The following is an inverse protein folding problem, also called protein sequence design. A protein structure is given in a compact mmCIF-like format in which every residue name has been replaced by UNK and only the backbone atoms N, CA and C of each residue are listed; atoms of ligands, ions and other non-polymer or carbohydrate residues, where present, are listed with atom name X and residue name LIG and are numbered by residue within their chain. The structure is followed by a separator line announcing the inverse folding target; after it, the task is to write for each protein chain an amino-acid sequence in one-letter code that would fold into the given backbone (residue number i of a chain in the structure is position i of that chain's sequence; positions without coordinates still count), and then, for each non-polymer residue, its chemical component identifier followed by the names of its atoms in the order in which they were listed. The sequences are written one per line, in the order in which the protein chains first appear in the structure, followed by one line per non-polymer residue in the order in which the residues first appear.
data_IF_826673149638
#
_entry.id   IF_826673149638
#
_cell.length_a   1.000
_cell.length_b   1.000
_cell.length_c   1.000
_cell.angle_alpha   90.00
_cell.angle_beta   90.00
_cell.angle_gamma   90.00
#
_symmetry.space_group_name_H-M   'P 1'
#
loop_
_entity.id
_entity.type
_entity.pdbx_description
1 polymer ?
#
# COMPACT_ATOMS: atom_id res chain seq x y z
N UNK A 1 1.18 -1.52 -21.24
CA UNK A 1 2.04 -1.16 -20.50
C UNK A 1 2.38 -2.25 -19.63
N UNK A 2 3.63 -1.95 -18.91
CA UNK A 2 4.45 -3.29 -17.74
C UNK A 2 4.73 -2.25 -16.72
N UNK A 3 4.10 -2.05 -15.45
CA UNK A 3 4.19 -1.80 -14.09
C UNK A 3 5.09 -2.05 -13.31
N UNK A 4 6.37 -2.16 -12.48
CA UNK A 4 6.37 -2.77 -11.38
C UNK A 4 6.40 -1.82 -10.15
N UNK A 5 6.10 -2.82 -9.12
CA UNK A 5 5.39 -2.25 -7.78
C UNK A 5 6.24 -2.24 -7.08
N UNK A 6 7.38 -2.14 -6.07
CA UNK A 6 7.97 -2.38 -5.04
C UNK A 6 6.91 -1.58 -3.72
N UNK A 7 6.92 -2.90 -2.68
CA UNK A 7 6.11 -2.94 -1.66
C UNK A 7 7.23 -3.10 -0.71
N UNK A 8 6.87 -2.28 0.92
CA UNK A 8 7.71 -2.65 1.87
C UNK A 8 7.79 -3.62 3.18
N UNK A 9 6.20 -4.46 2.42
CA UNK A 9 6.12 -6.00 3.06
C UNK A 9 6.82 -6.97 2.84
N UNK A 10 6.65 -8.12 3.40
CA UNK A 10 7.56 -9.84 2.99
C UNK A 10 5.88 -9.95 2.06
N UNK A 11 6.51 -10.99 1.10
CA UNK A 11 5.57 -11.54 0.18
C UNK A 11 4.21 -12.41 1.21
N UNK A 12 3.54 -12.20 0.70
CA UNK A 12 2.12 -12.66 1.43
C UNK A 12 1.58 -11.08 2.32
N UNK A 13 2.46 -10.60 2.51
CA UNK A 13 1.93 -9.42 3.09
C UNK A 13 0.70 -8.55 2.96
N UNK A 14 -0.17 -7.92 4.15
CA UNK A 14 -1.19 -6.71 3.51
C UNK A 14 -0.96 -6.31 2.57
N UNK A 15 -0.02 -5.26 2.37
CA UNK A 15 0.50 -4.59 0.82
C UNK A 15 0.76 -4.92 -0.63
N UNK A 16 1.37 -6.70 0.11
CA UNK A 16 1.17 -7.53 -1.51
C UNK A 16 -0.36 -7.84 -1.98
N UNK A 17 -0.72 -8.76 -1.18
CA UNK A 17 -1.97 -9.69 -1.36
C UNK A 17 -3.14 -8.01 -1.73
N UNK A 18 -3.24 -7.07 -1.09
CA UNK A 18 -4.38 -5.83 -1.47
C UNK A 18 -3.83 -4.95 -2.56
N UNK A 19 -2.58 -4.58 -2.19
CA UNK A 19 -2.48 -3.83 -3.98
C UNK A 19 -2.54 -4.45 -5.36
N UNK A 20 -2.10 -5.83 -5.37
CA UNK A 20 -3.20 -6.82 -6.26
C UNK A 20 -3.87 -6.71 -6.50
N UNK A 21 -4.76 -6.70 -5.57
CA UNK A 21 -6.36 -6.95 -5.58
C UNK A 21 -6.72 -5.25 -6.27
N UNK A 22 -6.07 -4.21 -5.52
CA UNK A 22 -6.37 -2.94 -6.07
C UNK A 22 -6.13 -2.38 -7.21
N UNK A 23 -4.51 -3.45 -7.93
CA UNK A 23 -4.96 -3.03 -9.48
C UNK A 23 -5.94 -4.02 -10.45
N UNK A 24 -6.06 -5.28 -9.91
CA UNK A 24 -6.84 -5.82 -10.25
C UNK A 24 -8.14 -5.06 -11.10
N UNK A 25 -8.81 -4.34 -9.79
CA UNK A 25 -9.98 -3.85 -9.56
C UNK A 25 -9.78 -1.97 -10.57
N UNK A 26 -8.01 -1.67 -10.41
CA UNK A 26 -8.31 -0.70 -11.29
C UNK A 26 -8.33 -0.78 -12.92
N UNK A 27 -7.28 -2.05 -13.18
CA UNK A 27 -7.50 -2.36 -14.52
C UNK A 27 -8.53 -2.66 -15.31
N UNK A 28 -9.42 -3.12 -14.54
CA UNK A 28 -10.44 -3.77 -14.92
C UNK A 28 -11.61 -2.67 -15.57
N UNK A 29 -11.43 -1.76 -15.45
CA UNK A 29 -12.06 -0.23 -15.69
C UNK A 29 -11.25 0.12 -16.98
N UNK A 30 -10.09 0.19 -17.02
CA UNK A 30 -9.43 1.30 -17.57
C UNK A 30 -9.28 0.26 -19.46
N UNK A 31 -9.81 -0.92 -19.39
CA UNK A 31 -9.50 -1.31 -20.96
C UNK A 31 -8.53 -1.67 -21.55
N UNK A 32 -7.31 -1.80 -20.83
CA UNK A 32 -5.94 -1.56 -21.49
C UNK A 32 -5.75 -2.80 -21.00
N UNK A 33 -4.31 -3.76 -21.66
CA UNK A 33 -3.55 -4.65 -21.11
C UNK A 33 -2.68 -4.06 -20.22
N UNK A 34 -2.40 -4.20 -19.12
CA UNK A 34 -1.23 -3.61 -17.78
C UNK A 34 -0.84 -4.75 -17.39
N UNK A 35 0.45 -4.98 -18.03
CA UNK A 35 1.11 -6.45 -16.94
C UNK A 35 1.38 -5.80 -15.45
N UNK A 36 1.03 -5.82 -14.45
CA UNK A 36 1.67 -5.64 -12.89
C UNK A 36 2.41 -6.74 -12.50
N UNK A 37 3.24 -6.28 -11.64
CA UNK A 37 4.11 -7.11 -11.01
C UNK A 37 4.38 -6.53 -9.66
N UNK A 38 4.06 -7.20 -8.46
CA UNK A 38 4.50 -6.94 -6.87
C UNK A 38 5.39 -7.43 -6.67
N UNK A 39 6.51 -6.60 -6.16
CA UNK A 39 8.27 -6.59 -5.68
C UNK A 39 8.10 -6.00 -3.88
N UNK A 40 7.77 -7.58 -3.41
CA UNK A 40 8.29 -7.36 -1.75
C UNK A 40 9.04 -6.93 -1.19
N UNK A 41 9.47 -6.11 -0.12
CA UNK A 41 10.65 -5.89 -0.03
C UNK A 41 11.42 -6.03 1.52
N UNK A 42 10.41 -6.97 2.19
CA UNK A 42 10.32 -7.61 3.39
C UNK A 42 10.12 -6.16 4.44
N UNK A 43 10.70 -4.91 4.34
CA UNK A 43 10.39 -3.86 5.34
C UNK A 43 10.97 -2.54 4.24
N UNK A 44 10.69 -1.24 5.27
CA UNK A 44 11.16 -0.11 4.73
C UNK A 44 12.41 -0.02 4.56
N UNK A 45 13.21 -0.66 5.51
CA UNK A 45 14.94 -0.50 5.47
C UNK A 45 15.38 -1.05 4.50
N UNK A 46 14.90 -2.02 3.92
CA UNK A 46 15.40 -2.87 3.20
C UNK A 46 14.81 -2.64 1.50
N UNK A 47 13.57 -1.85 1.74
CA UNK A 47 12.86 -1.00 0.86
C UNK A 47 13.79 -0.07 -0.29
N UNK A 48 14.13 0.73 1.09
CA UNK A 48 15.03 2.03 0.75
C UNK A 48 16.11 2.07 0.09
N UNK A 49 17.46 0.41 1.37
CA UNK A 49 18.29 -0.11 0.51
C UNK A 49 18.37 -0.56 -0.81
N UNK A 50 17.54 -1.19 -1.15
CA UNK A 50 17.83 -2.29 -2.42
C UNK A 50 16.53 -1.85 -3.47
N UNK A 51 16.27 -0.50 -3.36
CA UNK A 51 15.25 0.17 -4.24
C UNK A 51 15.81 0.43 -5.89
N UNK A 52 16.96 1.11 -5.52
CA UNK A 52 18.00 1.34 -7.09
C UNK A 52 17.87 0.08 -7.73
N UNK A 53 18.71 -1.32 -7.12
CA UNK A 53 18.87 -2.66 -8.02
C UNK A 53 17.82 -3.00 -8.44
N UNK A 54 16.62 -2.88 -7.93
CA UNK A 54 15.51 -3.66 -7.63
C UNK A 54 14.75 -3.08 -8.99
N UNK A 55 14.48 -1.81 -8.83
CA UNK A 55 14.00 -0.89 -9.99
C UNK A 55 15.11 -1.26 -11.32
N UNK A 56 16.52 -0.87 -11.38
CA UNK A 56 17.08 -1.14 -12.95
C UNK A 56 17.03 -2.58 -12.75
N UNK A 57 16.67 -3.22 -12.65
CA UNK A 57 16.60 -4.76 -13.05
C UNK A 57 15.34 -4.92 -13.16
N UNK A 58 13.92 -4.63 -13.05
CA UNK A 58 12.73 -4.50 -13.69
C UNK A 58 12.73 -3.78 -14.86
N UNK A 59 13.76 -2.73 -15.13
CA UNK A 59 13.49 -1.83 -16.33
C UNK A 59 14.11 -2.28 -17.03
N UNK A 60 15.35 -2.71 -17.08
CA UNK A 60 16.45 -3.85 -17.97
C UNK A 60 15.05 -4.99 -18.41
N UNK A 61 14.28 -5.44 -17.68
CA UNK A 61 13.26 -6.55 -18.10
C UNK A 61 12.51 -6.01 -19.09
N UNK A 62 12.43 -4.83 -19.42
CA UNK A 62 11.37 -4.25 -20.26
C UNK A 62 10.24 -3.70 -19.62
N UNK A 63 10.31 -3.31 -17.96
CA UNK A 63 9.13 -2.63 -17.90
C UNK A 63 9.66 -1.38 -17.92
N UNK A 64 7.85 -1.21 -18.18
CA UNK A 64 7.78 0.39 -18.38
C UNK A 64 8.18 1.90 -17.21
N UNK A 65 7.53 1.21 -16.51
CA UNK A 65 7.43 2.10 -15.26
C UNK A 65 7.54 1.00 -13.86
N UNK A 66 7.88 2.11 -12.92
CA UNK A 66 7.97 1.57 -11.71
C UNK A 66 7.78 2.98 -10.36
N UNK A 67 6.31 1.72 -9.82
CA UNK A 67 6.13 2.85 -8.57
C UNK A 67 6.95 2.34 -7.30
N UNK A 68 7.66 2.46 -6.29
CA UNK A 68 7.78 2.59 -4.74
C UNK A 68 6.81 2.86 -3.93
N UNK A 69 6.22 2.23 -3.44
CA UNK A 69 5.16 2.60 -2.45
C UNK A 69 5.90 2.16 -1.20
N UNK A 70 5.29 2.75 -0.17
CA UNK A 70 6.41 2.34 1.33
C UNK A 70 5.44 3.63 2.32
N UNK A 71 5.04 2.98 3.77
CA UNK A 71 4.31 3.94 4.72
C UNK A 71 5.55 4.87 5.61
N UNK A 72 4.71 6.40 5.91
CA UNK A 72 5.56 7.06 6.33
C UNK A 72 5.92 6.62 7.87
N UNK A 73 5.47 5.63 8.36
CA UNK A 73 5.75 4.77 9.61
C UNK A 73 6.57 3.62 9.46
N UNK A 74 7.98 3.42 10.20
CA UNK A 74 7.91 1.72 10.26
C UNK A 74 6.87 1.17 10.75
N UNK A 75 7.35 -0.08 10.30
CA UNK A 75 6.16 -1.08 11.07
C UNK A 75 6.94 -1.20 12.57
N UNK A 76 8.02 -0.92 13.15
CA UNK A 76 8.71 -1.30 14.11
C UNK A 76 9.26 -0.05 14.67
N UNK A 77 8.71 1.25 15.11
CA UNK A 77 9.33 2.53 15.35
C UNK A 77 10.05 2.29 16.86
N UNK A 78 11.38 2.79 16.37
CA UNK A 78 12.14 2.60 17.52
C UNK A 78 12.19 4.17 18.74
N UNK A 79 11.95 4.30 19.63
CA UNK A 79 11.98 5.13 20.52
C UNK A 79 12.44 6.51 19.89
N UNK A 80 12.35 7.19 19.80
CA UNK A 80 13.39 8.33 19.48
C UNK A 80 13.35 8.56 17.22
N UNK A 81 13.13 7.70 16.88
CA UNK A 81 12.85 7.71 15.31
C UNK A 81 11.86 8.65 14.84
N UNK A 82 12.72 9.80 14.24
CA UNK A 82 11.98 11.02 13.44
C UNK A 82 11.13 10.32 12.24
N UNK A 83 10.07 10.53 12.11
CA UNK A 83 9.35 10.20 11.05
C UNK A 83 9.24 11.51 10.21
N UNK A 84 10.03 11.10 9.29
CA UNK A 84 10.39 12.44 8.03
C UNK A 84 10.56 11.57 6.66
N UNK A 85 9.07 11.65 6.11
CA UNK A 85 8.97 10.86 4.63
C UNK A 85 9.93 11.46 3.78
N UNK A 86 10.49 12.91 4.05
CA UNK A 86 11.36 13.47 3.35
C UNK A 86 12.67 13.11 3.39
N UNK A 87 13.05 12.32 4.28
CA UNK A 87 14.11 11.82 4.21
C UNK A 87 14.56 11.07 3.85
N UNK A 88 13.27 9.46 4.14
CA UNK A 88 12.87 8.71 3.10
C UNK A 88 12.91 8.24 1.68
N UNK A 89 12.03 9.72 1.19
CA UNK A 89 12.72 10.37 -0.23
C UNK A 89 13.22 10.35 -0.72
N UNK A 90 14.54 11.68 -0.09
CA UNK A 90 15.87 11.52 -0.40
C UNK A 90 16.81 10.46 -0.24
N UNK A 91 16.49 9.19 0.36
CA UNK A 91 17.30 8.43 0.57
C UNK A 91 16.91 7.16 -0.98
N UNK A 92 15.96 7.18 -0.87
CA UNK A 92 15.23 6.48 -2.01
C UNK A 92 15.70 7.12 -3.48
N UNK A 93 15.52 8.62 -3.41
CA UNK A 93 16.13 8.77 -4.83
C UNK A 93 17.66 8.88 -5.14
N UNK A 94 18.88 9.11 -4.01
CA UNK A 94 19.90 8.38 -3.74
C UNK A 94 20.28 7.26 -4.31
N UNK A 95 19.95 5.93 -3.97
CA UNK A 95 20.03 4.98 -4.19
C UNK A 95 19.28 4.64 -5.72
N UNK A 96 18.34 5.35 -6.06
CA UNK A 96 17.75 4.96 -7.74
C UNK A 96 18.98 5.93 -8.25
N UNK A 97 19.59 6.73 -8.55
CA UNK A 97 20.73 7.91 -9.01
C UNK A 97 22.11 6.55 -8.30
N UNK A 98 22.18 6.09 -7.83
CA UNK A 98 23.14 5.39 -8.02
C UNK A 98 23.09 3.93 -8.30
N UNK A 99 22.08 3.54 -8.61
CA UNK A 99 21.96 2.47 -10.02
C UNK A 99 21.37 3.12 -11.26
N UNK A 100 21.71 3.97 -11.41
CA UNK A 100 21.91 5.26 -12.92
C UNK A 100 20.51 5.47 -13.34
N UNK A 101 19.10 4.78 -12.83
CA UNK A 101 17.98 4.70 -12.68
C UNK A 101 17.26 6.31 -13.32
N UNK A 102 16.72 6.08 -14.33
CA UNK A 102 16.05 7.21 -14.67
C UNK A 102 15.20 7.30 -14.05
N UNK A 103 14.56 8.99 -13.53
CA UNK A 103 13.63 8.89 -12.15
C UNK A 103 12.49 9.37 -12.98
N UNK A 104 12.24 9.47 -14.55
CA UNK A 104 11.36 9.64 -15.20
C UNK A 104 9.85 8.29 -15.13
N UNK A 105 11.16 7.37 -15.16
CA UNK A 105 10.53 5.77 -15.12
C UNK A 105 9.72 5.56 -13.88
N UNK A 106 9.88 6.18 -12.41
CA UNK A 106 10.01 5.87 -10.65
C UNK A 106 8.99 6.83 -10.74
N UNK A 107 7.90 6.28 -10.22
CA UNK A 107 6.66 6.97 -9.47
C UNK A 107 7.13 6.49 -8.04
N UNK A 108 6.88 7.45 -6.80
CA UNK A 108 6.96 7.59 -5.72
C UNK A 108 5.65 8.19 -4.61
N UNK A 109 5.50 6.98 -4.30
CA UNK A 109 4.16 7.15 -3.12
C UNK A 109 4.11 6.29 -1.57
N UNK A 110 4.19 7.79 -1.15
CA UNK A 110 4.31 7.33 0.49
C UNK A 110 2.71 7.70 1.22
N UNK A 111 2.92 6.59 1.90
CA UNK A 111 1.38 6.55 2.15
C UNK A 111 1.58 7.12 3.75
N UNK A 112 0.43 7.89 3.97
CA UNK A 112 0.32 9.24 5.01
C UNK A 112 0.22 7.82 6.71
N UNK A 113 1.16 8.17 7.35
CA UNK A 113 1.34 6.76 8.63
C UNK A 113 1.70 4.97 8.43
N UNK A 114 0.53 4.45 7.92
CA UNK A 114 0.84 3.53 7.60
C UNK A 114 -0.75 2.82 6.53
N UNK A 115 -0.04 1.88 6.01
CA UNK A 115 -1.27 1.05 4.90
C UNK A 115 -2.53 1.21 5.14
N UNK A 116 -2.85 0.92 6.51
CA UNK A 116 -4.23 0.61 7.49
C UNK A 116 -4.82 1.92 6.70
N UNK A 117 -4.25 2.98 7.07
CA UNK A 117 -5.32 4.29 6.59
C UNK A 117 -5.92 4.24 5.59
N UNK A 118 -5.53 3.33 4.24
CA UNK A 118 -6.63 3.38 3.03
C UNK A 118 -7.54 2.56 3.56
N UNK A 119 -7.61 1.14 4.47
CA UNK A 119 -8.45 0.40 4.81
C UNK A 119 -9.61 1.00 5.45
N UNK A 120 -9.66 2.31 6.25
CA UNK A 120 -10.20 2.79 7.01
C UNK A 120 -11.16 3.76 6.18
N UNK A 121 -10.81 3.78 4.87
CA UNK A 121 -11.45 4.51 3.98
C UNK A 121 -12.87 3.54 3.92
N UNK A 122 -12.69 2.53 3.52
CA UNK A 122 -13.74 1.99 3.09
C UNK A 122 -14.88 1.18 4.10
N UNK A 123 -15.58 1.37 5.04
CA UNK A 123 -16.72 0.60 5.89
C UNK A 123 -17.38 -0.33 5.31
N UNK A 124 -17.33 -0.67 4.01
CA UNK A 124 -17.79 -1.78 3.57
C UNK A 124 -17.18 -2.76 4.00
N UNK A 125 -15.56 -2.89 3.42
CA UNK A 125 -15.09 -3.79 3.37
C UNK A 125 -14.37 -4.12 4.76
N UNK A 126 -14.55 -3.49 5.74
CA UNK A 126 -14.36 -3.05 6.96
C UNK A 126 -15.41 -3.62 7.87
N UNK A 127 -16.79 -3.72 7.46
CA UNK A 127 -17.89 -4.58 7.51
C UNK A 127 -18.04 -6.29 7.51
N UNK A 128 -17.58 -5.83 6.07
CA UNK A 128 -17.31 -7.61 5.73
C UNK A 128 -16.22 -8.01 6.36
N UNK A 129 -15.28 -8.09 6.32
CA UNK A 129 -13.74 -8.50 7.19
C UNK A 129 -14.29 -8.41 8.47
N UNK A 130 -14.94 -7.56 9.36
CA UNK A 130 -14.95 -7.75 10.85
C UNK A 130 -16.72 -8.47 11.10
N UNK A 131 -17.48 -8.81 10.35
CA UNK A 131 -18.46 -9.72 10.39
C UNK A 131 -18.08 -11.21 10.31
N UNK A 132 -18.97 -12.27 11.44
CA UNK A 132 -18.76 -13.51 10.75
C UNK A 132 -19.82 -13.93 10.45
N UNK A 133 -20.08 -15.33 10.69
CA UNK A 133 -21.63 -15.96 9.93
C UNK A 133 -22.84 -15.96 11.23
N UNK A 134 -22.24 -15.95 12.39
CA UNK A 134 -22.97 -15.47 13.90
C UNK A 134 -23.30 -13.69 14.15
N UNK A 135 -22.48 -13.17 13.50
CA UNK A 135 -22.33 -12.39 13.31
C UNK A 135 -22.70 -10.80 12.71
N UNK A 136 -23.29 -10.15 12.19
CA UNK A 136 -23.15 -9.01 11.32
C UNK A 136 -22.64 -7.42 11.58
N UNK A 137 -21.64 -7.19 11.18
CA UNK A 137 -21.34 -5.70 12.16
C UNK A 137 -21.09 -4.83 10.74
N UNK A 138 -21.22 -3.49 11.29
CA UNK A 138 -21.57 -2.14 10.64
C UNK A 138 -20.45 -1.64 11.38
N UNK A 139 -19.74 -1.57 10.28
CA UNK A 139 -18.41 -0.78 10.65
C UNK A 139 -18.48 0.58 10.54
N UNK A 140 -17.79 1.60 11.16
CA UNK A 140 -18.00 2.79 11.07
C UNK A 140 -16.41 3.09 10.94
N UNK A 141 -15.89 4.08 9.87
CA UNK A 141 -14.81 4.54 9.78
C UNK A 141 -15.05 6.21 10.25
N UNK A 142 -13.15 6.04 10.63
CA UNK A 142 -12.77 7.46 11.15
C UNK A 142 -13.43 8.63 10.36
N UNK A 143 -13.77 9.72 11.04
CA UNK A 143 -14.38 10.95 9.98
C UNK A 143 -13.50 11.13 8.85
N UNK A 144 -12.10 11.33 9.69
CA UNK A 144 -10.72 11.81 8.61
C UNK A 144 -9.78 10.89 8.71
N UNK A 145 -9.88 9.39 8.15
CA UNK A 145 -8.95 8.48 7.98
C UNK A 145 -7.89 9.22 7.85
N UNK A 146 -7.61 9.90 6.66
CA UNK A 146 -5.71 10.26 6.50
C UNK A 146 -5.27 11.26 7.40
N UNK A 147 -6.32 11.55 8.21
CA UNK A 147 -5.34 12.25 9.66
C UNK A 147 -5.97 11.38 10.93
N UNK A 148 -6.05 10.20 10.37
CA UNK A 148 -5.72 9.40 11.90
C UNK A 148 -3.97 8.89 12.06
N UNK A 149 -3.76 9.62 13.64
CA UNK A 149 -2.32 9.56 14.24
C UNK A 149 -2.07 8.04 14.29
N UNK A 150 -2.67 6.94 14.28
CA UNK A 150 -2.36 5.76 14.66
C UNK A 150 -3.71 4.22 13.81
N UNK A 151 -3.58 4.59 12.71
CA UNK A 151 -4.48 3.63 11.67
C UNK A 151 -4.26 2.32 12.23
N UNK A 152 -3.39 1.59 12.37
CA UNK A 152 -3.20 0.39 12.86
C UNK A 152 -3.40 0.20 14.27
N UNK A 153 -3.65 0.51 14.74
CA UNK A 153 -4.31 0.92 16.42
C UNK A 153 -5.87 1.34 16.10
N UNK A 154 -6.03 1.86 15.46
CA UNK A 154 -7.55 1.83 14.80
C UNK A 154 -7.95 0.60 14.63
N UNK A 155 -7.76 -0.35 13.86
CA UNK A 155 -7.78 -1.82 12.94
C UNK A 155 -7.39 -2.35 14.04
N UNK A 156 -6.56 -2.38 15.02
CA UNK A 156 -6.27 -3.59 16.43
C UNK A 156 -7.41 -2.77 17.33
N UNK A 157 -8.12 -2.36 17.67
CA UNK A 157 -9.50 -1.79 17.82
C UNK A 157 -10.59 -2.42 17.57
N UNK A 158 -10.86 -2.41 16.58
CA UNK A 158 -11.91 -2.81 15.90
C UNK A 158 -11.90 -4.43 15.71
N UNK A 159 -10.98 -4.56 15.48
CA UNK A 159 -10.93 -6.58 14.98
C UNK A 159 -11.05 -6.43 17.11
N UNK A 160 -10.84 -6.07 18.23
CA UNK A 160 -10.84 -6.56 19.46
C UNK A 160 -12.52 -6.59 19.89
N UNK A 161 -13.16 -5.10 19.20
CA UNK A 161 -14.43 -4.94 19.37
C UNK A 161 -15.37 -5.98 19.01
N UNK A 162 -14.98 -6.18 17.37
CA UNK A 162 -15.99 -6.92 17.10
C UNK A 162 -15.79 -8.53 16.65
N UNK A 163 -14.25 -8.98 16.70
CA UNK A 163 -14.30 -9.98 16.21
C UNK A 163 -13.60 -11.24 17.83
N UNK A 164 -13.46 -9.90 18.92
CA UNK A 164 -12.31 -10.54 19.72
C UNK A 164 -11.09 -11.17 19.82
N UNK A 165 -10.69 -10.88 18.53
CA UNK A 165 -9.08 -11.08 18.31
C UNK A 165 -8.18 -9.60 18.09
N UNK A 166 -7.00 -10.49 17.79
CA UNK A 166 -5.96 -9.61 17.75
C UNK A 166 -5.78 -9.35 16.15
N UNK A 167 -6.02 -7.84 15.88
CA UNK A 167 -5.46 -7.45 14.69
C UNK A 167 -4.09 -8.16 13.98
N UNK A 168 -3.67 -8.68 13.26
CA UNK A 168 -2.78 -9.50 13.03
C UNK A 168 -2.74 -9.00 11.26
N UNK A 169 -1.69 -8.22 10.52
CA UNK A 169 -1.96 -7.86 9.12
C UNK A 169 -2.32 -8.88 8.48
N UNK A 170 -0.77 -9.46 8.01
CA UNK A 170 -0.87 -10.69 7.10
C UNK A 170 -1.93 -12.05 7.18
N UNK A 171 -2.27 -12.41 8.76
CA UNK A 171 -3.18 -13.18 8.89
C UNK A 171 -4.92 -12.90 8.02
N UNK A 172 -4.98 -11.94 7.85
CA UNK A 172 -6.21 -10.79 7.38
C UNK A 172 -6.05 -10.50 6.31
N UNK A 173 -5.04 -10.28 5.29
CA UNK A 173 -4.93 -9.73 3.95
C UNK A 173 -5.44 -10.26 3.20
N UNK A 174 -5.77 -11.81 3.05
CA UNK A 174 -6.58 -12.16 1.57
C UNK A 174 -8.01 -12.05 1.96
N UNK A 175 -8.58 -11.87 3.39
CA UNK A 175 -9.48 -11.49 3.71
C UNK A 175 -10.34 -9.85 3.59
N UNK A 176 -9.36 -9.40 3.61
CA UNK A 176 -9.46 -7.69 2.87
C UNK A 176 -9.38 -8.11 1.71
N UNK A 177 -8.57 -8.55 1.32
CA UNK A 177 -8.75 -8.38 -0.42
C UNK A 177 -9.75 -8.77 -1.26
N UNK A 178 -10.82 -10.08 -0.43
CA UNK A 178 -11.93 -10.98 -1.04
C UNK A 178 -13.30 -9.43 -0.61
N UNK A 179 -12.91 -9.03 0.58
CA UNK A 179 -13.76 -8.00 1.28
C UNK A 179 -13.88 -6.83 0.40
N UNK A 180 -12.81 -6.22 -0.47
CA UNK A 180 -12.51 -5.28 -1.71
C UNK A 180 -13.08 -5.39 -2.77
N UNK A 181 -14.46 -5.09 -2.74
CA UNK A 181 -15.14 -4.79 -4.46
C UNK A 181 -15.15 -3.60 -5.28
N UNK A 182 -14.60 -2.96 -4.44
CA UNK A 182 -14.63 -1.36 -5.51
C UNK A 182 -13.36 -0.35 -4.64
N UNK A 183 -13.31 0.46 -5.37
CA UNK A 183 -12.22 1.56 -4.81
C UNK A 183 -12.82 2.77 -4.63
N UNK A 184 -13.79 3.37 -5.25
CA UNK A 184 -14.50 4.67 -4.85
C UNK A 184 -14.37 5.31 -3.95
N UNK A 185 -14.42 4.47 -2.53
CA UNK A 185 -14.28 5.02 -1.33
C UNK A 185 -12.52 5.32 -1.08
N UNK A 186 -11.83 4.48 -1.04
CA UNK A 186 -10.55 4.62 -1.52
C UNK A 186 -9.43 5.89 -2.45
N UNK A 187 -10.60 6.30 -3.41
CA UNK A 187 -10.40 7.59 -4.21
C UNK A 187 -10.66 8.76 -3.16
N UNK A 188 -11.30 8.66 -1.85
CA UNK A 188 -11.16 9.49 -0.98
C UNK A 188 -9.54 10.26 -0.51
N UNK A 189 -9.38 9.23 -0.08
CA UNK A 189 -7.93 9.06 -0.19
C UNK A 189 -6.81 9.99 -1.04
N UNK A 190 -5.89 10.77 -0.57
CA UNK A 190 -4.97 11.71 -0.95
C UNK A 190 -4.04 10.77 -1.72
N UNK A 191 -3.48 10.00 -0.85
CA UNK A 191 -2.11 8.91 -0.87
C UNK A 191 -2.74 7.70 -2.29
N UNK A 192 -4.00 7.74 -1.97
CA UNK A 192 -4.51 6.26 -2.79
C UNK A 192 -4.86 7.07 -4.16
N UNK A 193 -5.24 8.53 -4.17
CA UNK A 193 -4.97 8.57 -5.68
C UNK A 193 -3.75 9.44 -6.38
N UNK A 194 -2.98 9.81 -5.58
CA UNK A 194 -1.32 9.51 -6.01
C UNK A 194 -0.64 7.98 -6.57
N UNK A 195 -1.25 7.24 -5.79
CA UNK A 195 -1.30 5.34 -6.28
C UNK A 195 -1.91 5.52 -7.54
N UNK A 196 -3.28 5.89 -7.76
CA UNK A 196 -4.06 5.67 -8.75
C UNK A 196 -3.52 6.27 -10.01
N UNK A 197 -2.88 7.69 -10.23
CA UNK A 197 -2.71 8.44 -11.53
C UNK A 197 -1.24 7.65 -11.43
N UNK A 198 -0.08 7.31 -10.52
CA UNK A 198 0.97 6.66 -11.24
C UNK A 198 0.77 5.04 -11.90
N UNK A 199 -0.37 4.84 -12.04
CA UNK A 199 -0.74 3.25 -12.45
C UNK A 199 -2.11 3.48 -13.67
N UNK A 200 -2.48 4.41 -14.02
CA UNK A 200 -3.38 5.14 -14.68
C UNK A 200 -2.82 5.95 -15.85
N UNK A 201 -1.67 7.48 -15.48
CA UNK A 201 -1.48 8.48 -16.10
C UNK A 201 -0.61 7.42 -17.30
N UNK A 202 -0.92 7.92 -18.59
CA UNK A 202 -0.24 7.89 -19.20
C UNK A 202 1.15 8.85 -19.95
N UNK A 203 2.17 8.95 -19.64
CA UNK A 203 3.26 10.10 -19.98
C UNK A 203 3.57 10.14 -21.69
#
# INVERSE_FOLDING_TARGET
MRTGILVECGRDGLEDVLVRRICELLLADVGQPTEIDIVPMDNKAQLIRECGPAVARLLENGWDRVVILWDERPAWPKTGDRLCWHNDRQDILANLAKADVDQDAVCLVCIEREFESWLLFDERMLSCVLSTDAHAVRAQAPRNPDQHKNPKGAMMKLFRQHRGVRYVDVQFARQFARCLTALNRLSRCQTFKRFEQCLTDAH
#
